data_IF_569037365723
#
_entry.id   IF_569037365723
#
_cell.length_a   1.000
_cell.length_b   1.000
_cell.length_c   1.000
_cell.angle_alpha   90.00
_cell.angle_beta   90.00
_cell.angle_gamma   90.00
#
_symmetry.space_group_name_H-M   'P 1'
#
loop_
_entity.id
_entity.type
_entity.pdbx_description
1 polymer ?
#
# COMPACT_ATOMS: atom_id res chain seq x y z
N UNK A 1 -9.02 0.30 26.86
CA UNK A 1 -7.85 0.81 26.24
C UNK A 1 -6.86 0.59 25.40
N UNK A 2 -6.99 0.91 23.72
CA UNK A 2 -5.40 -0.05 23.24
C UNK A 2 -4.52 0.69 23.55
N UNK A 3 -3.26 0.21 24.21
CA UNK A 3 -2.12 1.07 23.79
C UNK A 3 -1.70 1.04 22.75
N UNK A 4 -1.95 2.85 21.93
CA UNK A 4 -1.47 2.37 21.11
C UNK A 4 -0.19 2.03 19.72
N UNK A 5 -0.22 1.36 18.96
CA UNK A 5 0.45 0.96 18.51
C UNK A 5 1.47 2.11 17.69
N UNK A 6 2.22 2.80 18.11
CA UNK A 6 3.05 4.07 17.57
C UNK A 6 2.55 4.10 15.40
N UNK A 7 2.10 4.76 14.86
CA UNK A 7 1.87 4.10 13.34
C UNK A 7 2.83 5.45 12.23
N UNK A 8 4.10 4.47 12.26
CA UNK A 8 5.05 5.25 12.02
C UNK A 8 4.66 5.29 10.24
N UNK A 9 4.72 6.81 9.83
CA UNK A 9 3.93 6.86 7.92
C UNK A 9 6.01 6.73 7.38
N UNK A 10 7.12 6.95 8.10
CA UNK A 10 8.03 6.22 7.14
C UNK A 10 7.86 4.46 6.61
N UNK A 11 6.99 4.03 7.14
CA UNK A 11 7.11 2.74 6.55
C UNK A 11 6.19 1.93 5.82
N UNK A 12 5.15 3.15 5.51
CA UNK A 12 4.14 3.08 4.58
C UNK A 12 4.98 2.46 3.31
N UNK A 13 4.60 1.67 2.65
CA UNK A 13 5.12 1.16 1.11
C UNK A 13 4.09 1.73 0.41
N UNK A 14 5.03 2.48 -0.89
CA UNK A 14 4.10 2.67 -2.99
C UNK A 14 3.42 1.06 -2.64
N UNK A 15 2.06 1.66 -3.22
CA UNK A 15 1.35 0.97 -4.12
C UNK A 15 1.90 0.71 -5.53
N UNK A 16 1.94 -0.46 -6.01
CA UNK A 16 2.15 -1.04 -7.15
C UNK A 16 1.42 -0.45 -8.32
N UNK A 17 1.79 0.24 -9.84
CA UNK A 17 1.16 1.15 -10.25
C UNK A 17 0.95 -0.41 -11.16
N UNK A 18 -0.79 0.35 -12.46
CA UNK A 18 -0.72 -0.59 -13.35
C UNK A 18 0.15 -1.47 -13.77
N UNK A 19 1.62 -0.53 -14.16
CA UNK A 19 2.93 -1.57 -15.23
C UNK A 19 3.12 -2.57 -14.48
N UNK A 20 3.42 -2.31 -13.15
CA UNK A 20 4.29 -2.85 -12.10
C UNK A 20 3.02 -4.41 -12.13
N UNK A 21 2.08 -4.41 -11.75
CA UNK A 21 0.96 -5.03 -11.57
C UNK A 21 0.98 -5.97 -13.01
N UNK A 22 1.06 -5.60 -13.71
CA UNK A 22 0.64 -6.16 -15.22
C UNK A 22 1.94 -6.84 -15.50
N UNK A 23 3.55 -6.47 -15.12
CA UNK A 23 4.15 -7.04 -15.83
C UNK A 23 4.56 -8.20 -14.22
N UNK A 24 4.39 -8.12 -13.48
CA UNK A 24 4.41 -8.96 -12.42
C UNK A 24 3.33 -10.20 -12.22
N UNK A 25 2.12 -10.04 -13.08
CA UNK A 25 1.08 -11.17 -13.25
C UNK A 25 1.66 -12.21 -14.62
N UNK A 26 2.01 -11.08 -15.50
CA UNK A 26 2.39 -11.91 -16.93
C UNK A 26 3.94 -13.35 -16.23
N UNK A 27 4.80 -12.37 -15.56
CA UNK A 27 5.80 -13.01 -14.96
C UNK A 27 5.43 -14.61 -13.89
N UNK A 28 4.06 -14.46 -13.60
CA UNK A 28 3.53 -15.74 -12.99
C UNK A 28 3.25 -16.36 -13.59
N UNK A 29 2.52 -15.89 -14.87
CA UNK A 29 2.06 -16.73 -15.78
C UNK A 29 3.32 -17.74 -16.40
N UNK A 30 4.32 -17.43 -16.39
CA UNK A 30 5.80 -17.81 -16.97
C UNK A 30 6.08 -18.87 -15.93
N UNK A 31 5.95 -18.87 -14.80
CA UNK A 31 6.44 -19.17 -13.74
C UNK A 31 6.57 -21.11 -13.97
N UNK A 32 7.39 -21.74 -13.38
CA UNK A 32 7.23 -22.87 -13.25
C UNK A 32 6.45 -23.64 -11.92
N UNK A 33 5.58 -24.01 -11.91
CA UNK A 33 4.21 -24.61 -11.04
C UNK A 33 4.88 -26.37 -10.86
N UNK A 34 6.24 -26.19 -9.42
CA UNK A 34 6.43 -27.55 -9.92
C UNK A 34 5.56 -28.26 -8.71
N UNK A 35 5.09 -29.32 -8.82
CA UNK A 35 3.60 -30.20 -8.81
C UNK A 35 4.63 -31.98 -8.82
N UNK A 36 4.02 -32.24 -7.61
CA UNK A 36 4.50 -34.07 -7.94
C UNK A 36 3.65 -35.04 -8.64
N UNK A 37 4.61 -35.92 -8.98
CA UNK A 37 4.29 -36.82 -9.89
C UNK A 37 2.67 -37.34 -9.65
N UNK A 38 2.51 -37.87 -8.54
CA UNK A 38 1.16 -37.77 -7.85
C UNK A 38 0.24 -37.59 -8.05
N UNK A 39 0.02 -36.42 -8.20
CA UNK A 39 -1.30 -35.16 -8.83
C UNK A 39 -1.79 -35.59 -9.81
N UNK A 40 -3.20 -36.28 -9.40
CA UNK A 40 -3.86 -36.10 -10.63
C UNK A 40 -4.35 -34.92 -10.95
N UNK A 41 -5.32 -34.83 -12.45
CA UNK A 41 -5.63 -33.65 -12.99
C UNK A 41 -4.22 -31.78 -12.84
N UNK A 42 -2.74 -32.88 -12.82
CA UNK A 42 -2.27 -31.64 -12.78
C UNK A 42 -1.77 -30.16 -13.62
N UNK A 43 -2.63 -30.19 -14.54
CA UNK A 43 -2.82 -28.90 -15.36
C UNK A 43 -3.99 -28.07 -14.89
N UNK A 44 -4.60 -28.54 -14.31
CA UNK A 44 -5.40 -27.72 -13.43
C UNK A 44 -5.30 -27.03 -12.42
N UNK A 45 -4.52 -28.12 -11.07
CA UNK A 45 -3.73 -27.45 -10.14
C UNK A 45 -2.97 -26.11 -10.58
N UNK A 46 -2.40 -27.13 -11.75
CA UNK A 46 -1.38 -25.87 -12.40
C UNK A 46 -1.65 -24.34 -12.30
N UNK A 47 -2.68 -24.33 -12.87
CA UNK A 47 -3.77 -23.06 -13.75
C UNK A 47 -4.34 -22.46 -11.85
N UNK A 48 -4.80 -23.43 -11.42
CA UNK A 48 -5.45 -22.97 -9.99
C UNK A 48 -4.17 -22.32 -9.27
N UNK A 49 -3.37 -22.79 -9.02
CA UNK A 49 -1.71 -22.34 -8.45
C UNK A 49 -1.81 -20.95 -9.02
N UNK A 50 -1.58 -20.70 -9.97
CA UNK A 50 -1.20 -19.48 -10.65
C UNK A 50 -2.44 -18.56 -10.48
N UNK A 51 -3.48 -18.27 -10.69
CA UNK A 51 -4.91 -17.64 -10.19
C UNK A 51 -4.67 -17.60 -8.68
N UNK A 52 -4.14 -18.41 -7.73
CA UNK A 52 -3.81 -17.65 -6.81
C UNK A 52 -2.51 -17.36 -5.98
N UNK A 53 -1.54 -17.58 -7.20
CA UNK A 53 0.05 -16.54 -6.96
C UNK A 53 -0.76 -15.30 -7.45
N UNK A 54 -1.33 -14.95 -8.56
CA UNK A 54 -2.13 -13.61 -8.78
C UNK A 54 -3.05 -12.84 -7.63
N UNK A 55 -3.55 -14.12 -7.24
CA UNK A 55 -4.34 -13.00 -6.18
C UNK A 55 -4.01 -12.50 -4.77
N UNK A 56 -3.15 -13.60 -4.33
CA UNK A 56 -2.37 -13.31 -3.25
C UNK A 56 -0.95 -12.20 -3.58
N UNK A 57 -0.28 -11.87 -4.81
CA UNK A 57 0.35 -10.60 -4.83
C UNK A 57 -0.67 -9.82 -4.72
N UNK A 58 -1.32 -9.37 -5.51
CA UNK A 58 -2.49 -8.05 -5.42
C UNK A 58 -2.67 -7.67 -3.86
N UNK A 59 -3.71 -8.48 -3.53
CA UNK A 59 -3.68 -9.06 -1.94
C UNK A 59 -2.68 -8.18 -0.86
N UNK A 60 -1.20 -8.88 -0.73
CA UNK A 60 -0.32 -8.94 -0.44
C UNK A 60 0.15 -7.08 -0.25
N UNK A 61 -0.12 -6.51 -1.86
CA UNK A 61 0.90 -5.38 -2.02
C UNK A 61 -0.19 -4.03 -2.19
N UNK A 62 -1.59 -4.40 -2.45
CA UNK A 62 -2.91 -3.06 -2.22
C UNK A 62 -3.32 -3.46 -1.07
N UNK A 63 -3.73 -4.31 -0.64
CA UNK A 63 -4.62 -4.37 0.94
C UNK A 63 -3.87 -4.56 1.97
N UNK A 64 -2.62 -4.54 1.73
CA UNK A 64 -2.16 -4.45 3.59
C UNK A 64 -1.27 -3.28 3.43
N UNK A 65 -1.30 -2.80 2.16
CA UNK A 65 -0.37 -1.31 2.42
C UNK A 65 -1.56 0.05 2.34
N UNK A 66 -2.50 -0.57 2.02
CA UNK A 66 -3.64 0.73 1.69
C UNK A 66 -4.41 0.52 2.98
N UNK A 67 -4.24 -0.36 4.21
CA UNK A 67 -4.94 -0.72 5.09
C UNK A 67 -3.89 0.32 6.48
N UNK A 68 -2.37 0.15 6.32
CA UNK A 68 -1.52 0.80 6.46
C UNK A 68 -1.90 2.57 6.48
N UNK A 69 -1.97 2.85 5.13
CA UNK A 69 -2.31 4.32 4.82
C UNK A 69 -3.68 4.46 5.72
N UNK A 70 -4.64 3.62 5.61
CA UNK A 70 -5.89 4.45 6.57
C UNK A 70 -5.58 4.72 7.67
N UNK A 71 -4.76 3.72 8.60
CA UNK A 71 -4.38 4.05 10.05
C UNK A 71 -3.89 4.84 10.20
N UNK A 72 -2.78 5.53 9.11
CA UNK A 72 -1.99 6.71 8.98
C UNK A 72 -2.94 8.21 8.76
N UNK A 73 -3.46 7.85 8.42
CA UNK A 73 -4.63 8.81 7.78
C UNK A 73 -5.85 9.00 8.42
N UNK A 74 -6.02 8.38 9.69
CA UNK A 74 -6.85 8.56 11.24
C UNK A 74 -6.09 9.38 11.54
N UNK A 75 -4.77 9.91 11.63
CA UNK A 75 -4.03 10.56 12.21
C UNK A 75 -4.55 11.98 11.92
N UNK A 76 -5.12 13.11 12.63
CA UNK A 76 -5.50 14.37 11.68
C UNK A 76 -4.29 14.88 11.57
N UNK A 77 -3.23 15.00 12.04
CA UNK A 77 -2.05 15.48 11.44
C UNK A 77 -1.68 15.31 10.30
N UNK A 78 -1.18 13.71 10.23
CA UNK A 78 -0.80 13.26 8.77
C UNK A 78 -1.82 13.13 8.00
N UNK A 79 -3.04 13.17 8.10
CA UNK A 79 -3.73 13.38 7.12
C UNK A 79 -4.36 14.88 6.12
N UNK A 80 -3.46 16.09 7.17
CA UNK A 80 -3.70 17.26 6.74
C UNK A 80 -2.00 17.06 5.54
N UNK A 81 -1.26 16.74 6.58
CA UNK A 81 0.22 16.39 5.34
C UNK A 81 -0.43 16.58 3.98
N UNK A 82 -0.91 14.98 4.33
CA UNK A 82 -1.37 14.01 3.02
C UNK A 82 -2.22 14.53 2.08
N UNK A 83 -2.94 15.64 2.62
CA UNK A 83 -3.72 16.38 1.55
C UNK A 83 -3.08 17.51 1.16
N UNK A 84 -2.12 17.74 1.53
CA UNK A 84 -1.40 19.26 0.98
C UNK A 84 -0.93 18.38 -0.51
N UNK A 85 -0.24 17.37 -0.69
CA UNK A 85 0.55 16.38 -1.50
C UNK A 85 -0.75 16.18 -2.57
N UNK A 86 -1.38 15.87 -2.62
CA UNK A 86 -2.59 15.96 -3.87
C UNK A 86 -3.27 17.02 -4.25
N UNK A 87 -4.00 16.83 -5.57
CA UNK A 87 -4.86 17.97 -6.21
C UNK A 87 -5.89 18.51 -5.48
N UNK A 88 -5.92 19.86 -5.04
CA UNK A 88 -7.43 20.10 -4.60
C UNK A 88 -8.35 19.28 -5.15
N UNK A 89 -9.47 19.33 -4.43
CA UNK A 89 -10.83 18.80 -4.16
C UNK A 89 -10.75 17.28 -4.17
N UNK A 90 -9.20 16.45 -3.62
CA UNK A 90 -9.19 15.24 -3.70
C UNK A 90 -9.37 14.17 -2.64
N UNK A 91 -10.20 14.06 -1.80
CA UNK A 91 -10.62 12.86 -0.49
C UNK A 91 -9.84 12.30 -0.42
N UNK A 92 -8.53 11.54 0.35
CA UNK A 92 -7.93 10.92 0.45
C UNK A 92 -8.43 9.67 1.11
N UNK A 93 -9.54 9.87 2.33
CA UNK A 93 -9.90 8.99 2.68
C UNK A 93 -11.28 8.51 2.42
N UNK A 94 -11.52 9.17 1.44
CA UNK A 94 -12.86 8.60 -0.08
C UNK A 94 -12.07 7.93 -0.65
N UNK A 95 -10.64 8.35 -1.45
CA UNK A 95 -9.99 7.35 -2.38
C UNK A 95 -9.62 6.03 -1.95
N UNK A 96 -9.17 5.99 -0.51
CA UNK A 96 -8.82 4.71 0.02
C UNK A 96 -9.90 3.79 0.29
N UNK A 97 -11.14 4.19 0.77
CA UNK A 97 -12.31 3.20 0.92
C UNK A 97 -12.50 3.01 -0.16
N UNK A 98 -12.61 4.00 -1.44
CA UNK A 98 -13.06 3.32 -2.84
C UNK A 98 -12.00 2.28 -3.14
N UNK A 99 -10.38 2.57 -3.42
CA UNK A 99 -9.53 1.25 -3.49
C UNK A 99 -9.73 -0.08 -2.74
N UNK A 100 -10.13 0.49 -1.47
CA UNK A 100 -10.50 -0.96 -0.37
C UNK A 100 -12.12 -2.11 -0.90
N UNK A 101 -12.93 -1.61 -1.01
CA UNK A 101 -14.03 -1.64 -2.04
C UNK A 101 -14.26 -2.86 -2.74
N UNK A 102 -13.40 -1.83 -4.06
CA UNK A 102 -12.43 -2.62 -5.09
C UNK A 102 -11.98 -3.84 -5.25
N UNK A 103 -11.11 -4.05 -4.51
CA UNK A 103 -10.16 -4.77 -3.98
C UNK A 103 -11.46 -6.21 -3.36
N UNK A 104 -12.19 -6.24 -3.11
CA UNK A 104 -13.53 -7.36 -2.94
C UNK A 104 -13.99 -7.91 -3.95
N UNK A 105 -14.10 -6.98 -5.09
CA UNK A 105 -14.47 -7.92 -6.42
C UNK A 105 -13.24 -7.99 -6.90
N UNK A 106 -12.03 -8.03 -6.80
CA UNK A 106 -10.68 -9.09 -7.03
C UNK A 106 -11.09 -10.22 -6.17
N UNK A 107 -11.32 -10.32 -4.69
CA UNK A 107 -11.71 -11.47 -3.71
C UNK A 107 -12.68 -12.28 -4.89
N UNK A 108 -13.81 -11.54 -4.93
CA UNK A 108 -14.98 -12.67 -5.62
C UNK A 108 -14.42 -13.28 -7.13
N UNK A 109 -13.58 -12.60 -7.81
CA UNK A 109 -13.17 -12.88 -9.12
C UNK A 109 -12.35 -14.14 -9.03
N UNK A 110 -11.38 -14.25 -7.56
CA UNK A 110 -10.17 -15.53 -7.65
C UNK A 110 -11.15 -16.34 -7.29
N UNK A 111 -12.32 -15.95 -6.25
CA UNK A 111 -12.98 -17.38 -5.29
C UNK A 111 -13.60 -17.89 -6.78
N UNK A 112 -14.05 -17.01 -7.54
CA UNK A 112 -14.62 -17.75 -8.84
C UNK A 112 -14.03 -18.22 -9.78
N UNK A 113 -12.90 -17.98 -10.58
CA UNK A 113 -12.17 -18.56 -11.38
C UNK A 113 -11.15 -19.97 -10.78
N UNK A 114 -11.19 -19.58 -9.99
CA UNK A 114 -10.39 -20.89 -8.73
C UNK A 114 -11.40 -22.02 -8.93
N UNK A 115 -12.42 -21.65 -8.57
CA UNK A 115 -13.74 -22.73 -8.65
C UNK A 115 -13.66 -23.50 -10.14
N UNK A 116 -14.23 -22.49 -10.85
CA UNK A 116 -14.25 -22.83 -12.35
C UNK A 116 -13.07 -23.62 -12.72
N UNK A 117 -11.94 -23.28 -12.83
CA UNK A 117 -10.54 -23.93 -13.11
C UNK A 117 -10.57 -25.10 -12.40
N UNK A 118 -10.74 -25.45 -11.40
CA UNK A 118 -10.56 -26.72 -10.46
C UNK A 118 -11.65 -27.36 -11.32
N UNK A 119 -12.82 -26.57 -11.78
CA UNK A 119 -13.92 -27.97 -12.55
C UNK A 119 -13.75 -28.00 -13.70
N UNK A 120 -12.83 -27.45 -14.89
CA UNK A 120 -12.82 -27.20 -15.87
C UNK A 120 -12.44 -29.41 -16.35
N UNK A 121 -12.67 -29.54 -17.67
CA UNK A 121 -12.78 -30.69 -18.18
C UNK A 121 -11.05 -30.63 -18.70
N UNK A 122 -10.50 -29.96 -19.25
CA UNK A 122 -9.23 -30.42 -19.90
C UNK A 122 -8.54 -29.11 -19.49
N UNK A 123 -6.78 -29.09 -20.32
CA UNK A 123 -5.61 -28.42 -19.89
C UNK A 123 -6.45 -26.54 -20.43
N UNK A 124 -6.89 -26.85 -22.05
CA UNK A 124 -7.35 -25.47 -22.91
C UNK A 124 -7.88 -25.03 -22.11
N UNK A 125 -9.51 -25.52 -21.85
CA UNK A 125 -10.18 -24.73 -20.88
C UNK A 125 -9.47 -23.72 -19.64
N UNK A 126 -9.11 -24.91 -18.73
CA UNK A 126 -8.15 -24.23 -17.40
C UNK A 126 -7.12 -22.97 -17.76
N UNK A 127 -6.66 -23.14 -18.94
CA UNK A 127 -6.24 -22.26 -19.79
C UNK A 127 -6.74 -20.83 -19.93
N UNK A 128 -7.64 -21.19 -20.81
CA UNK A 128 -8.55 -20.05 -21.23
C UNK A 128 -9.07 -19.28 -20.22
N UNK A 129 -10.02 -20.10 -18.93
CA UNK A 129 -10.17 -19.63 -17.34
C UNK A 129 -8.98 -18.57 -17.18
N UNK A 130 -7.95 -18.83 -17.13
CA UNK A 130 -6.86 -18.10 -16.51
C UNK A 130 -6.69 -17.12 -17.38
N UNK A 131 -6.48 -16.83 -18.26
CA UNK A 131 -6.11 -15.71 -19.30
C UNK A 131 -7.72 -14.98 -19.19
N UNK A 132 -9.24 -15.63 -19.11
CA UNK A 132 -10.10 -14.57 -18.73
C UNK A 132 -10.09 -13.85 -17.07
N UNK A 133 -9.83 -14.35 -16.13
CA UNK A 133 -9.19 -14.21 -14.99
C UNK A 133 -8.22 -13.34 -14.74
N UNK A 134 -7.20 -13.20 -15.55
CA UNK A 134 -6.28 -12.36 -15.92
C UNK A 134 -6.47 -11.28 -16.08
N UNK A 135 -6.78 -10.94 -17.43
CA UNK A 135 -7.80 -9.98 -17.79
C UNK A 135 -9.08 -8.78 -16.99
N UNK A 136 -9.85 -9.67 -16.70
CA UNK A 136 -10.91 -9.14 -15.56
C UNK A 136 -10.30 -8.50 -14.47
N UNK A 137 -9.01 -9.49 -13.75
CA UNK A 137 -8.68 -8.23 -12.85
C UNK A 137 -7.56 -7.49 -13.34
N UNK A 138 -6.61 -7.25 -14.33
CA UNK A 138 -6.36 -6.62 -14.99
C UNK A 138 -6.99 -5.15 -15.80
N UNK A 139 -7.97 -5.64 -15.83
CA UNK A 139 -9.27 -4.35 -16.35
C UNK A 139 -10.00 -3.53 -14.92
N UNK A 140 -9.65 -4.20 -13.73
CA UNK A 140 -9.96 -3.87 -12.35
C UNK A 140 -8.93 -2.77 -11.74
N UNK A 141 -7.59 -3.48 -12.06
CA UNK A 141 -6.47 -2.64 -11.39
C UNK A 141 -6.30 -1.44 -12.37
N UNK A 142 -6.56 -1.47 -13.65
CA UNK A 142 -6.59 -0.46 -14.72
C UNK A 142 -7.46 0.84 -14.49
N UNK A 143 -9.04 0.29 -13.75
CA UNK A 143 -10.02 1.67 -13.30
C UNK A 143 -9.38 2.39 -12.14
N UNK A 144 -8.32 1.53 -11.42
CA UNK A 144 -7.83 2.14 -10.08
C UNK A 144 -6.93 3.25 -10.13
N UNK A 145 -6.32 2.97 -11.15
CA UNK A 145 -4.40 3.95 -11.69
C UNK A 145 -4.87 5.00 -11.42
N UNK A 146 -5.38 5.98 -11.32
CA UNK A 146 -5.56 7.18 -11.20
C UNK A 146 -5.52 7.01 -9.53
N UNK A 147 -6.79 6.46 -8.75
CA UNK A 147 -6.99 6.24 -7.28
C UNK A 147 -5.55 6.01 -6.63
N UNK A 148 -4.52 5.01 -7.27
CA UNK A 148 -3.41 4.07 -6.52
C UNK A 148 -2.35 5.11 -7.02
N UNK A 149 -1.85 5.69 -8.09
CA UNK A 149 -1.35 7.69 -8.48
C UNK A 149 -1.63 8.67 -6.91
N UNK A 150 -3.01 9.19 -6.59
CA UNK A 150 -3.03 9.80 -5.72
C UNK A 150 -2.63 9.11 -4.48
N UNK A 151 -2.89 8.12 -3.89
CA UNK A 151 -2.39 7.81 -2.87
C UNK A 151 -0.90 7.55 -2.94
N UNK A 152 0.23 7.44 -3.83
CA UNK A 152 1.32 7.50 -3.81
C UNK A 152 1.59 8.42 -3.51
N UNK A 153 1.43 9.76 -4.38
CA UNK A 153 1.86 11.12 -4.55
C UNK A 153 1.82 11.40 -2.52
N UNK A 154 0.48 10.89 -2.19
CA UNK A 154 0.20 11.25 -0.11
C UNK A 154 1.56 10.45 0.52
N UNK A 155 1.60 9.03 -0.01
CA UNK A 155 2.60 8.31 0.46
C UNK A 155 3.87 8.79 0.43
N UNK A 156 4.16 9.31 -0.46
CA UNK A 156 5.79 10.44 -0.96
C UNK A 156 5.76 10.99 0.22
N UNK A 157 4.93 12.16 0.06
CA UNK A 157 4.84 13.03 1.20
C UNK A 157 4.68 12.66 2.66
N UNK A 158 4.19 11.83 3.14
CA UNK A 158 4.09 11.28 4.31
C UNK A 158 5.24 10.53 4.83
N UNK A 159 5.91 9.42 3.86
CA UNK A 159 7.27 9.15 4.11
C UNK A 159 8.34 10.27 4.54
N UNK A 160 8.31 11.05 4.10
CA UNK A 160 9.36 12.29 4.32
C UNK A 160 9.04 12.86 6.05
N UNK A 161 8.10 12.80 6.44
CA UNK A 161 7.24 13.04 8.00
C UNK A 161 8.12 12.12 8.96
N UNK A 162 8.76 12.58 10.02
CA UNK A 162 8.54 11.80 11.25
C UNK A 162 7.95 11.35 11.71
N UNK A 163 8.42 10.22 12.42
CA UNK A 163 7.40 9.24 13.28
C UNK A 163 7.17 10.27 14.64
N UNK A 164 6.14 10.52 14.72
CA UNK A 164 5.62 11.23 16.37
C UNK A 164 4.78 10.08 16.85
N UNK A 165 4.81 9.98 18.26
CA UNK A 165 3.56 9.66 19.07
C UNK A 165 3.23 10.46 19.79
N UNK A 166 1.75 10.21 19.08
CA UNK A 166 0.59 11.63 19.48
C UNK A 166 0.01 10.51 20.91
N UNK A 167 0.63 9.07 21.58
CA UNK A 167 0.51 9.12 22.55
C UNK A 167 1.00 9.88 24.01
N UNK A 168 2.53 10.94 23.89
CA UNK A 168 2.70 11.39 24.83
C UNK A 168 2.47 13.17 24.38
N UNK A 169 2.75 13.77 25.61
CA UNK A 169 2.87 14.78 25.73
C UNK A 169 3.86 15.32 24.22
N UNK A 170 3.46 16.53 23.49
CA UNK A 170 4.36 17.05 22.40
C UNK A 170 4.52 18.20 22.59
N UNK A 171 5.85 18.61 22.93
CA UNK A 171 6.21 20.10 22.24
C UNK A 171 7.12 20.88 21.14
N UNK A 172 6.11 21.89 20.90
CA UNK A 172 6.24 22.70 19.91
C UNK A 172 7.39 23.71 19.67
N UNK A 173 8.48 23.75 19.35
CA UNK A 173 9.60 25.70 19.75
C UNK A 173 9.03 25.93 18.39
N UNK A 174 8.79 26.67 18.52
CA UNK A 174 8.88 27.63 17.25
C UNK A 174 9.50 29.36 17.59
N UNK A 175 9.88 30.16 16.79
CA UNK A 175 10.41 31.27 16.46
C UNK A 175 11.19 31.55 15.36
N UNK A 176 11.72 32.65 15.15
CA UNK A 176 12.50 33.03 14.01
C UNK A 176 13.64 32.32 13.48
N UNK A 177 14.36 31.90 12.55
CA UNK A 177 15.17 31.38 12.27
C UNK A 177 16.83 31.89 13.02
N UNK A 178 17.46 30.77 13.20
CA UNK A 178 18.80 31.39 14.04
C UNK A 178 18.76 31.59 15.18
N UNK A 179 17.55 31.86 16.14
CA UNK A 179 17.36 31.94 17.52
C UNK A 179 17.95 30.93 18.75
N UNK A 180 18.39 30.15 18.26
CA UNK A 180 19.15 28.60 18.97
C UNK A 180 17.77 27.62 19.51
N UNK A 181 16.45 27.49 18.45
CA UNK A 181 15.75 26.93 18.97
C UNK A 181 16.22 25.37 18.66
N UNK A 182 17.34 24.69 17.37
CA UNK A 182 17.93 23.63 17.43
C UNK A 182 18.77 23.27 18.72
N UNK A 183 19.78 24.46 19.09
CA UNK A 183 20.31 24.21 20.23
C UNK A 183 19.50 23.59 21.41
N UNK A 184 18.30 24.51 22.03
CA UNK A 184 17.44 23.99 23.15
C UNK A 184 16.90 22.98 22.97
N UNK A 185 16.73 22.66 21.69
CA UNK A 185 16.24 21.06 21.55
C UNK A 185 17.20 19.93 22.14
N UNK A 186 17.93 20.19 21.84
CA UNK A 186 19.42 19.24 21.56
C UNK A 186 20.23 19.18 23.46
N UNK A 187 19.56 20.46 24.31
CA UNK A 187 19.80 20.67 25.84
C UNK A 187 18.71 19.64 26.05
N UNK A 188 17.58 20.08 25.87
CA UNK A 188 16.49 18.89 26.48
C UNK A 188 15.88 17.79 25.83
N UNK A 189 17.27 17.79 24.97
CA UNK A 189 16.62 15.90 24.29
C UNK A 189 17.36 15.38 25.05
N UNK A 190 17.08 14.14 25.18
CA UNK A 190 17.93 12.93 25.88
C UNK A 190 18.40 12.21 24.94
N UNK A 191 17.93 12.25 23.25
CA UNK A 191 19.02 11.39 22.15
C UNK A 191 19.30 12.84 21.49
N UNK A 192 20.48 12.45 20.58
CA UNK A 192 20.88 13.46 19.52
C UNK A 192 19.48 13.30 18.76
N UNK A 193 19.28 14.57 18.33
CA UNK A 193 17.88 15.09 17.70
C UNK A 193 18.05 14.77 16.28
N UNK A 194 17.40 14.13 15.81
CA UNK A 194 17.40 14.11 14.09
C UNK A 194 16.47 15.00 13.82
N UNK A 195 17.12 14.68 12.53
CA UNK A 195 16.80 16.11 11.50
C UNK A 195 15.53 15.18 11.01
N UNK A 196 14.46 15.52 10.06
CA UNK A 196 13.56 15.61 9.13
C UNK A 196 12.84 16.36 8.12
N UNK A 197 12.90 16.60 6.97
CA UNK A 197 12.13 16.90 6.08
C UNK A 197 10.47 17.51 6.63
N UNK A 198 9.92 18.71 7.00
CA UNK A 198 8.68 19.01 7.63
C UNK A 198 8.54 19.68 6.29
N UNK A 199 6.81 19.35 5.59
CA UNK A 199 6.39 19.99 4.48
C UNK A 199 6.76 21.78 4.91
N UNK A 200 6.69 22.50 4.01
CA UNK A 200 6.61 23.86 3.74
C UNK A 200 7.61 24.76 4.87
N UNK A 201 8.86 23.83 4.91
CA UNK A 201 10.01 24.42 5.96
C UNK A 201 11.08 24.23 4.75
N UNK A 202 11.88 25.17 4.47
CA UNK A 202 13.41 25.10 3.73
C UNK A 202 14.63 24.39 4.40
N UNK A 203 14.16 23.72 5.80
CA UNK A 203 15.33 23.11 6.97
C UNK A 203 14.40 22.32 7.45
N UNK A 204 15.45 21.19 7.47
CA UNK A 204 14.84 19.90 8.54
C UNK A 204 13.80 20.01 9.77
N UNK A 205 13.21 20.04 10.11
CA UNK A 205 12.60 20.07 11.42
C UNK A 205 13.56 18.97 12.32
N UNK A 206 13.53 19.50 13.99
CA UNK A 206 14.64 18.66 15.09
C UNK A 206 14.21 17.94 15.91
N UNK A 207 13.87 16.69 16.04
CA UNK A 207 13.07 15.47 16.73
C UNK A 207 14.05 15.22 17.73
N UNK A 208 13.74 15.44 19.12
CA UNK A 208 14.00 15.15 19.99
C UNK A 208 12.92 14.13 20.98
N UNK A 209 13.27 13.47 21.93
CA UNK A 209 12.93 12.08 22.75
C UNK A 209 13.97 12.28 24.22
#
# INVERSE_FOLDING_TARGET
MEKGKVVCPERVRRLPTYSEVRERILEIGREPVPLSRSISRRALVKYSTRVEKVFRYIEGNLLTSLQVVKKVLDIGFYRELASNAVPEGADLVDVVGRLIGKLRAIRKLYREYRARVMSSIDRPEAEELYREYVGRVLSVVRRLSKDIELVNMAIDELRRTPCIDFGKPIIAIAGLPQVGKSTLVAAISTAKPRSSPFPFTTKEIVVGH
#
